data_IF_784771389179
#
_entry.id   IF_784771389179
#
_cell.length_a   1.000
_cell.length_b   1.000
_cell.length_c   1.000
_cell.angle_alpha   90.00
_cell.angle_beta   90.00
_cell.angle_gamma   90.00
#
_symmetry.space_group_name_H-M   'P 1'
#
loop_
_entity.id
_entity.type
_entity.pdbx_description
1 polymer ?
#
# COMPACT_ATOMS: atom_id res chain seq x y z
N UNK A 1 -22.44 4.56 12.14
CA UNK A 1 -22.00 4.61 10.28
C UNK A 1 -21.25 5.98 10.97
N UNK A 2 -19.85 5.17 11.32
CA UNK A 2 -18.89 6.58 11.77
C UNK A 2 -18.11 7.44 10.15
N UNK A 3 -18.48 8.18 10.94
CA UNK A 3 -18.48 9.38 9.94
C UNK A 3 -16.48 9.69 8.96
N UNK A 4 -15.91 9.17 10.08
CA UNK A 4 -14.49 9.47 9.53
C UNK A 4 -13.93 7.98 8.42
N UNK A 5 -15.39 7.35 8.10
CA UNK A 5 -14.72 6.12 7.57
C UNK A 5 -14.39 6.35 6.01
N UNK A 6 -14.83 7.66 4.96
CA UNK A 6 -15.20 8.14 4.28
C UNK A 6 -13.95 8.81 3.17
N UNK A 7 -13.11 9.44 3.59
CA UNK A 7 -12.27 10.43 3.23
C UNK A 7 -11.01 10.69 3.90
N UNK A 8 -10.02 9.72 3.71
CA UNK A 8 -8.27 9.38 3.40
C UNK A 8 -8.34 8.32 2.11
N UNK A 9 -7.97 9.36 1.23
CA UNK A 9 -7.41 8.41 -0.11
C UNK A 9 -6.05 7.81 0.39
N UNK A 10 -6.31 6.61 0.34
CA UNK A 10 -5.65 5.33 0.14
C UNK A 10 -4.78 4.88 -1.37
N UNK A 11 -3.71 5.44 -1.06
CA UNK A 11 -2.68 5.18 -2.28
C UNK A 11 -1.93 3.26 -1.51
N UNK A 12 -2.12 2.37 -2.59
CA UNK A 12 -1.30 1.07 -3.25
C UNK A 12 -0.26 1.32 -3.81
N UNK A 13 0.94 1.16 -3.19
CA UNK A 13 2.03 1.09 -3.91
C UNK A 13 2.70 -0.53 -3.81
N UNK A 14 3.74 -1.04 -5.27
CA UNK A 14 4.14 -2.31 -4.71
C UNK A 14 5.43 -1.99 -4.76
N UNK A 15 6.20 -2.19 -3.79
CA UNK A 15 7.59 -2.11 -4.05
C UNK A 15 8.22 -3.56 -3.56
N UNK A 16 9.79 -3.30 -4.12
CA UNK A 16 11.01 -4.91 -3.73
C UNK A 16 11.41 -4.13 -2.37
N UNK A 17 11.48 -5.20 -1.25
CA UNK A 17 12.48 -4.85 -0.15
C UNK A 17 13.73 -5.36 -0.40
N UNK A 18 14.63 -4.67 -0.34
CA UNK A 18 15.95 -4.94 0.24
C UNK A 18 16.30 -6.53 0.30
N UNK A 19 15.71 -7.35 0.37
CA UNK A 19 15.70 -8.44 0.76
C UNK A 19 15.07 -9.39 -0.61
N UNK A 20 15.00 -9.16 -2.04
CA UNK A 20 14.20 -9.01 -2.60
C UNK A 20 13.05 -9.88 -2.59
N UNK A 21 11.93 -9.31 -1.59
CA UNK A 21 10.14 -9.39 -1.21
C UNK A 21 9.81 -8.69 -2.01
N UNK A 22 8.78 -8.80 -2.43
CA UNK A 22 7.74 -7.86 -3.18
C UNK A 22 6.37 -7.73 -2.45
N UNK A 23 6.28 -5.94 -1.39
CA UNK A 23 5.50 -5.80 -0.69
C UNK A 23 4.74 -4.64 -1.35
N UNK A 24 3.18 -5.39 -0.53
CA UNK A 24 1.93 -4.19 -1.04
C UNK A 24 2.44 -3.39 0.19
N UNK A 25 1.85 -1.76 -0.04
CA UNK A 25 2.64 -0.76 0.76
C UNK A 25 1.43 0.11 0.48
N UNK A 26 0.13 0.24 1.20
CA UNK A 26 -0.75 0.78 1.55
C UNK A 26 -0.12 2.29 2.45
N UNK A 27 -0.34 3.48 2.09
CA UNK A 27 -0.39 4.38 2.48
C UNK A 27 -1.33 5.86 2.14
N UNK A 28 -1.37 6.76 2.55
CA UNK A 28 -2.47 7.71 2.45
C UNK A 28 -1.48 9.03 2.58
N UNK A 29 -1.59 10.25 2.24
CA UNK A 29 -1.39 11.47 1.75
C UNK A 29 -1.94 12.67 2.43
N UNK A 30 -1.52 13.08 3.73
CA UNK A 30 -1.51 14.49 4.56
C UNK A 30 -0.50 14.99 4.20
N UNK A 31 -1.03 16.36 3.63
CA UNK A 31 -0.05 17.67 2.87
C UNK A 31 0.53 17.09 2.31
N UNK A 32 1.69 17.26 2.94
CA UNK A 32 3.41 16.86 2.09
C UNK A 32 4.04 16.15 2.30
N UNK A 33 2.96 15.15 3.47
CA UNK A 33 3.34 13.79 4.09
C UNK A 33 2.96 12.35 3.47
N UNK A 34 3.79 11.74 3.25
CA UNK A 34 3.37 10.03 2.92
C UNK A 34 3.00 9.38 4.60
N UNK A 35 1.82 9.38 4.74
CA UNK A 35 1.92 8.28 5.88
C UNK A 35 1.36 6.84 5.37
N UNK A 36 2.80 6.00 6.36
CA UNK A 36 2.75 4.64 5.70
C UNK A 36 0.73 3.94 6.86
N UNK A 37 0.16 3.35 6.48
CA UNK A 37 -0.64 2.77 7.09
C UNK A 37 -0.93 1.41 7.04
N UNK A 38 -0.24 0.35 6.03
CA UNK A 38 0.25 -0.93 6.46
C UNK A 38 1.12 -1.44 5.52
N UNK A 39 2.48 -2.05 5.56
CA UNK A 39 3.44 -3.02 4.92
C UNK A 39 3.17 -4.30 5.06
N UNK A 40 2.52 -4.84 3.79
CA UNK A 40 2.67 -6.73 4.11
C UNK A 40 3.20 -6.92 2.68
N UNK A 41 3.68 -8.40 3.05
CA UNK A 41 4.16 -9.17 1.56
C UNK A 41 3.10 -9.49 1.65
N UNK A 42 3.54 -9.04 -0.30
CA UNK A 42 2.90 -9.73 -1.44
C UNK A 42 2.17 -11.11 -1.66
N UNK A 43 1.34 -11.26 -1.72
CA UNK A 43 0.79 -12.56 -2.04
C UNK A 43 1.40 -12.75 -3.67
N UNK A 44 1.23 -14.23 -4.18
CA UNK A 44 1.81 -14.93 -5.12
C UNK A 44 0.55 -14.46 -6.38
N UNK A 45 -0.46 -14.01 -6.23
CA UNK A 45 -1.58 -13.62 -6.74
C UNK A 45 -1.47 -12.16 -7.07
N UNK A 46 -1.03 -10.94 -5.90
CA UNK A 46 -0.84 -9.84 -6.43
C UNK A 46 0.59 -9.51 -6.84
N UNK A 47 1.54 -9.95 -6.89
CA UNK A 47 2.71 -10.23 -7.20
C UNK A 47 2.57 -10.45 -8.82
N UNK A 48 1.46 -11.40 -9.36
CA UNK A 48 1.23 -11.32 -10.85
C UNK A 48 0.37 -10.85 -11.56
N UNK A 49 -0.49 -9.91 -10.77
CA UNK A 49 -1.21 -9.06 -11.10
C UNK A 49 -1.03 -7.70 -11.75
N UNK A 50 0.26 -7.31 -10.84
CA UNK A 50 1.02 -5.88 -11.42
C UNK A 50 2.30 -6.52 -12.61
N UNK A 51 3.06 -7.58 -12.41
CA UNK A 51 4.18 -8.12 -12.97
C UNK A 51 3.71 -8.36 -14.26
N UNK A 52 2.54 -7.96 -15.01
CA UNK A 52 2.31 -7.76 -16.18
C UNK A 52 2.44 -7.27 -17.50
#
# INVERSE_FOLDING_TARGET
>A
MDPDASEEERFIALGMSSSGLLLVIVYTIRGDAFRLISARRATRQEAKAYEG
#
